data_IF_343110102102
#
_entry.id   IF_343110102102
#
_cell.length_a   1.000
_cell.length_b   1.000
_cell.length_c   1.000
_cell.angle_alpha   90.00
_cell.angle_beta   90.00
_cell.angle_gamma   90.00
#
_symmetry.space_group_name_H-M   'P 1'
#
loop_
_entity.id
_entity.type
_entity.pdbx_description
1 polymer ?
#
# COMPACT_ATOMS: atom_id res chain seq x y z
N UNK A 1 4.48 15.53 -13.69
CA UNK A 1 3.25 16.24 -13.10
C UNK A 1 3.17 15.24 -12.01
N UNK A 2 2.39 14.37 -11.97
CA UNK A 2 1.96 12.95 -11.41
C UNK A 2 2.66 12.90 -9.86
N UNK A 3 4.07 12.98 -10.04
CA UNK A 3 4.96 12.86 -8.63
C UNK A 3 4.45 13.82 -7.61
N UNK A 4 5.07 15.23 -7.90
CA UNK A 4 4.96 16.32 -7.56
C UNK A 4 2.74 16.40 -6.72
N UNK A 5 2.10 15.74 -7.29
CA UNK A 5 0.96 15.68 -6.70
C UNK A 5 0.74 15.31 -5.53
N UNK A 6 1.14 13.69 -6.18
CA UNK A 6 1.29 13.02 -5.20
C UNK A 6 2.34 13.54 -3.72
N UNK A 7 3.31 14.12 -3.76
CA UNK A 7 4.08 14.84 -3.09
C UNK A 7 3.30 15.68 -2.09
N UNK A 8 2.21 16.83 -2.64
CA UNK A 8 1.50 17.68 -1.98
C UNK A 8 0.47 16.92 -1.74
N UNK A 9 -0.51 16.01 -2.34
CA UNK A 9 -1.34 15.39 -1.26
C UNK A 9 -0.84 15.11 0.22
N UNK A 10 0.15 14.29 -0.03
CA UNK A 10 0.56 13.57 1.21
C UNK A 10 0.96 15.06 2.29
N UNK A 11 1.45 16.37 1.90
CA UNK A 11 1.62 17.49 2.61
C UNK A 11 0.36 18.05 3.14
N UNK A 12 -0.71 18.08 2.21
CA UNK A 12 -1.73 18.18 2.76
C UNK A 12 -2.03 17.34 3.82
N UNK A 13 -2.33 16.25 3.56
CA UNK A 13 -2.90 15.04 4.92
C UNK A 13 -2.23 15.20 6.01
N UNK A 14 -1.11 15.51 5.82
CA UNK A 14 0.03 15.89 7.42
C UNK A 14 -0.84 17.15 8.17
N UNK A 15 -1.17 18.37 7.25
CA UNK A 15 -0.83 19.82 8.04
C UNK A 15 -2.75 19.66 8.38
N UNK A 16 -3.47 18.58 8.04
CA UNK A 16 -4.62 18.79 8.69
C UNK A 16 -4.64 17.88 9.39
N UNK A 17 -4.35 17.63 10.44
CA UNK A 17 -4.13 16.67 11.58
C UNK A 17 -5.36 15.23 11.38
N UNK A 18 -5.13 14.73 10.05
CA UNK A 18 -5.71 13.85 10.29
C UNK A 18 -4.58 12.40 9.67
N UNK A 19 -5.08 11.41 10.12
CA UNK A 19 -4.31 9.90 9.84
C UNK A 19 -3.50 10.31 8.89
N UNK A 20 -1.93 10.27 8.14
CA UNK A 20 -1.89 10.55 7.28
C UNK A 20 -2.69 9.38 6.07
N UNK A 21 -3.25 9.50 4.94
CA UNK A 21 -3.31 8.68 3.57
C UNK A 21 -2.29 8.40 2.77
N UNK A 22 -2.39 7.16 2.61
CA UNK A 22 -1.20 6.89 1.70
C UNK A 22 -1.37 7.13 0.19
N UNK A 23 -0.74 8.14 -0.84
CA UNK A 23 -0.90 8.63 -1.81
C UNK A 23 -0.09 7.60 -2.83
N UNK A 24 -1.57 7.02 -3.84
CA UNK A 24 -0.07 6.55 -4.89
C UNK A 24 -0.46 6.25 -6.01
N UNK A 25 -0.36 5.81 -7.41
CA UNK A 25 -0.57 6.13 -8.55
C UNK A 25 -0.95 5.36 -9.22
N UNK A 26 -2.38 5.33 -10.18
CA UNK A 26 -2.88 4.14 -10.67
C UNK A 26 -2.14 4.16 -12.29
N UNK A 27 -2.10 3.25 -12.88
CA UNK A 27 -1.25 3.73 -14.40
C UNK A 27 -1.80 2.68 -15.13
N UNK A 28 -1.75 3.44 -16.89
CA UNK A 28 -2.18 1.91 -17.61
C UNK A 28 -1.12 1.29 -17.86
N UNK A 29 -0.77 -0.27 -18.40
CA UNK A 29 0.07 -0.99 -18.40
C UNK A 29 0.26 -1.21 -19.99
N UNK A 30 1.45 0.25 -20.46
CA UNK A 30 1.71 0.64 -22.22
C UNK A 30 3.10 0.01 -21.93
N UNK A 31 3.74 -0.84 -22.85
CA UNK A 31 5.02 -1.19 -23.08
C UNK A 31 6.31 -0.09 -22.96
N UNK A 32 5.48 1.10 -23.66
CA UNK A 32 6.65 2.50 -23.24
C UNK A 32 6.32 2.94 -22.71
N UNK A 33 6.01 3.00 -21.43
CA UNK A 33 5.54 3.67 -20.61
C UNK A 33 5.78 3.33 -19.42
N UNK A 34 5.20 2.14 -19.16
CA UNK A 34 5.35 1.08 -17.70
C UNK A 34 6.49 1.45 -16.75
N UNK A 35 7.69 1.09 -17.06
CA UNK A 35 8.29 0.60 -16.53
C UNK A 35 8.94 1.94 -16.57
N UNK A 36 9.37 2.99 -16.98
CA UNK A 36 9.94 4.60 -16.82
C UNK A 36 9.01 5.19 -16.06
N UNK A 37 7.35 4.66 -15.65
CA UNK A 37 7.06 5.88 -15.03
C UNK A 37 6.75 5.38 -14.08
N UNK A 38 6.79 3.92 -13.89
CA UNK A 38 7.01 3.49 -11.92
C UNK A 38 8.11 4.29 -11.47
N UNK A 39 9.52 3.98 -12.59
CA UNK A 39 10.63 4.13 -11.77
C UNK A 39 10.33 5.72 -11.22
N UNK A 40 10.19 6.34 -12.31
CA UNK A 40 10.17 7.92 -11.99
C UNK A 40 9.54 7.88 -10.90
N UNK A 41 8.31 7.27 -10.81
CA UNK A 41 7.17 8.03 -9.53
C UNK A 41 7.83 6.68 -7.98
N UNK A 42 8.57 5.95 -7.84
CA UNK A 42 8.99 5.04 -6.90
C UNK A 42 10.36 5.96 -6.40
N UNK A 43 10.94 7.12 -7.25
CA UNK A 43 12.55 7.53 -6.87
C UNK A 43 12.27 8.67 -6.12
N UNK A 44 13.38 9.04 -5.24
CA UNK A 44 13.44 10.27 -4.72
C UNK A 44 15.01 10.68 -4.19
N UNK A 45 15.09 12.22 -5.09
CA UNK A 45 16.27 12.87 -4.61
C UNK A 45 16.33 12.91 -3.09
N UNK A 46 16.23 13.79 -2.50
CA UNK A 46 16.00 14.57 -0.87
C UNK A 46 15.12 14.56 -0.53
N UNK A 47 14.00 14.41 -0.81
CA UNK A 47 12.25 14.34 -0.52
C UNK A 47 11.62 13.03 -0.33
N UNK A 48 12.19 11.80 0.90
CA UNK A 48 10.84 10.84 0.37
C UNK A 48 9.46 10.80 0.26
N UNK A 49 9.49 11.78 0.29
CA UNK A 49 7.51 12.08 0.23
C UNK A 49 7.38 12.24 -1.48
N UNK A 50 8.28 12.80 -2.23
CA UNK A 50 8.39 12.97 -3.69
C UNK A 50 7.91 11.68 -4.34
N UNK A 51 8.28 10.13 -3.37
CA UNK A 51 8.06 8.95 -4.19
C UNK A 51 6.87 8.96 -3.54
N UNK A 52 5.56 7.90 -4.51
CA UNK A 52 4.40 7.48 -4.33
C UNK A 52 4.58 6.41 -2.65
N UNK A 53 3.44 6.05 -2.23
CA UNK A 53 3.26 5.10 -1.53
C UNK A 53 2.74 3.85 -1.68
N UNK A 54 2.32 3.58 -2.79
CA UNK A 54 1.98 2.66 -3.81
C UNK A 54 1.69 2.95 -5.11
N UNK A 55 1.72 1.70 -6.04
CA UNK A 55 1.17 1.76 -7.57
C UNK A 55 0.48 0.88 -8.36
N UNK A 56 -0.92 1.10 -8.78
CA UNK A 56 -1.79 1.13 -9.28
C UNK A 56 -1.18 0.04 -11.17
N UNK A 57 -1.85 -0.94 -11.31
CA UNK A 57 -1.25 -1.28 -12.62
C UNK A 57 -2.76 -1.60 -13.07
N UNK A 58 -3.06 -0.99 -14.18
CA UNK A 58 -4.36 -1.17 -14.89
C UNK A 58 -3.82 -2.29 -16.57
N UNK A 59 -4.08 -3.25 -15.73
CA UNK A 59 -3.75 -4.17 -16.37
C UNK A 59 -5.30 -5.44 -17.04
N UNK A 60 -5.32 -5.16 -18.70
CA UNK A 60 -6.32 -6.16 -19.25
C UNK A 60 -5.36 -6.92 -20.52
N UNK A 61 -4.01 -7.61 -20.32
CA UNK A 61 -3.23 -8.52 -20.48
C UNK A 61 -4.05 -10.16 -20.73
N UNK A 62 -4.71 -10.11 -19.68
CA UNK A 62 -5.43 -11.70 -19.25
C UNK A 62 -7.07 -11.77 -20.64
N UNK A 63 -7.16 -12.41 -21.30
CA UNK A 63 -8.07 -12.10 -22.05
C UNK A 63 -8.62 -13.67 -22.43
N UNK A 64 -10.11 -14.01 -22.17
CA UNK A 64 -10.13 -15.66 -22.37
C UNK A 64 -9.40 -16.55 -21.49
N UNK A 65 -9.18 -17.64 -21.89
CA UNK A 65 -8.69 -18.65 -21.90
C UNK A 65 -7.02 -18.81 -21.81
N UNK A 66 -6.12 -18.37 -20.91
CA UNK A 66 -4.91 -17.79 -20.94
C UNK A 66 -4.22 -18.82 -19.94
N UNK A 67 -2.93 -18.89 -19.47
CA UNK A 67 -2.03 -19.22 -18.48
C UNK A 67 -1.34 -17.96 -17.84
N UNK A 68 -0.79 -17.89 -17.33
CA UNK A 68 0.56 -17.42 -16.21
C UNK A 68 1.56 -16.76 -17.68
N UNK A 69 2.07 -17.60 -18.49
CA UNK A 69 2.86 -17.43 -19.18
C UNK A 69 2.11 -16.79 -20.68
N UNK A 70 0.96 -16.90 -21.07
CA UNK A 70 0.70 -16.78 -22.10
C UNK A 70 0.04 -15.51 -22.36
N UNK A 71 -1.10 -15.34 -21.23
CA UNK A 71 -1.28 -13.54 -20.78
C UNK A 71 0.03 -12.34 -20.85
N UNK A 72 1.28 -13.40 -20.64
CA UNK A 72 2.20 -11.98 -20.27
C UNK A 72 2.76 -11.70 -18.84
N UNK A 73 1.76 -12.15 -18.01
CA UNK A 73 2.16 -11.40 -16.52
C UNK A 73 3.23 -12.45 -16.12
N UNK A 74 3.47 -13.23 -16.84
CA UNK A 74 5.27 -13.54 -16.16
C UNK A 74 6.29 -12.28 -16.40
N UNK A 75 6.05 -12.10 -17.87
CA UNK A 75 6.76 -10.54 -18.08
C UNK A 75 6.51 -10.02 -17.06
N UNK A 76 5.46 -9.49 -16.78
CA UNK A 76 4.94 -8.22 -15.82
C UNK A 76 5.51 -8.81 -14.37
N UNK A 77 5.73 -9.89 -13.86
CA UNK A 77 6.28 -10.22 -13.02
C UNK A 77 7.69 -9.65 -12.68
N UNK A 78 8.41 -10.41 -13.66
CA UNK A 78 9.71 -10.08 -13.55
C UNK A 78 10.31 -8.68 -14.00
N UNK A 79 9.19 -7.74 -14.56
CA UNK A 79 9.66 -6.36 -14.91
C UNK A 79 9.74 -5.72 -13.78
N UNK A 80 8.48 -6.01 -12.54
CA UNK A 80 8.25 -5.26 -11.27
C UNK A 80 9.31 -5.84 -9.63
N UNK A 81 9.31 -7.43 -10.35
CA UNK A 81 9.89 -7.68 -8.57
C UNK A 81 11.03 -6.69 -8.20
N UNK A 82 11.59 -5.99 -8.45
CA UNK A 82 12.36 -4.88 -7.95
C UNK A 82 11.66 -3.55 -7.72
N UNK A 83 10.63 -3.48 -7.68
CA UNK A 83 9.70 -2.53 -7.17
C UNK A 83 9.77 -2.55 -5.80
N UNK A 84 10.09 -1.14 -4.83
CA UNK A 84 10.15 -1.55 -3.45
C UNK A 84 8.78 -0.58 -2.83
N UNK A 85 7.63 -0.37 -3.68
CA UNK A 85 6.68 0.01 -3.09
C UNK A 85 5.54 -1.38 -3.48
N UNK A 86 4.33 -1.23 -2.28
CA UNK A 86 3.72 -1.63 -2.44
C UNK A 86 2.84 -1.41 -3.94
N UNK A 87 2.42 -2.64 -4.38
CA UNK A 87 1.56 -2.88 -5.84
C UNK A 87 0.97 -3.64 -6.19
N UNK A 88 -0.41 -3.22 -6.44
CA UNK A 88 -1.25 -4.00 -7.28
C UNK A 88 -2.13 -3.57 -8.35
N UNK A 89 -3.22 -4.53 -8.84
CA UNK A 89 -3.77 -4.65 -10.57
C UNK A 89 -4.96 -3.74 -9.89
N UNK A 90 -5.10 -1.78 -9.92
CA UNK A 90 -6.11 -0.92 -9.86
C UNK A 90 -6.97 -1.55 -10.75
N UNK A 91 -7.41 -2.40 -11.92
CA UNK A 91 -7.76 -2.76 -12.75
C UNK A 91 -7.50 -3.91 -13.32
N UNK A 92 -8.58 -5.07 -13.38
CA UNK A 92 -8.09 -6.29 -14.09
C UNK A 92 -9.43 -6.86 -14.64
N UNK A 93 -9.86 -7.38 -16.01
CA UNK A 93 -11.13 -8.57 -16.42
C UNK A 93 -11.12 -7.92 -17.82
N UNK A 94 -10.46 -8.37 -18.70
CA UNK A 94 -10.51 -8.19 -19.89
C UNK A 94 -11.81 -8.51 -20.25
N UNK A 95 -12.88 -7.71 -21.19
CA UNK A 95 -13.90 -8.25 -22.04
C UNK A 95 -13.84 -8.08 -23.38
N UNK A 96 -12.50 -8.80 -23.94
CA UNK A 96 -12.41 -9.11 -25.29
C UNK A 96 -13.36 -10.39 -25.88
N UNK A 97 -13.14 -11.21 -24.69
CA UNK A 97 -13.87 -12.28 -25.30
C UNK A 97 -15.21 -12.65 -23.76
N UNK A 98 -16.20 -12.88 -24.32
CA UNK A 98 -17.23 -12.63 -23.36
C UNK A 98 -17.93 -14.20 -23.14
N UNK A 99 -18.57 -15.12 -21.64
CA UNK A 99 -18.41 -13.79 -20.36
C UNK A 99 -16.90 -14.09 -20.22
N UNK A 100 -17.21 -13.26 -19.17
CA UNK A 100 -15.85 -13.23 -18.32
C UNK A 100 -15.14 -14.83 -17.58
N UNK A 101 -14.56 -15.00 -17.88
CA UNK A 101 -13.87 -16.60 -17.24
C UNK A 101 -13.77 -16.22 -15.71
N UNK A 102 -12.90 -15.16 -15.57
CA UNK A 102 -11.73 -14.46 -14.32
C UNK A 102 -11.46 -15.58 -14.07
N UNK A 103 -10.34 -16.36 -15.14
CA UNK A 103 -9.51 -17.50 -14.74
C UNK A 103 -7.87 -16.61 -14.42
N UNK A 104 -8.01 -15.34 -14.35
CA UNK A 104 -6.90 -14.57 -13.44
C UNK A 104 -7.20 -14.34 -12.01
N UNK A 105 -7.78 -14.28 -11.48
CA UNK A 105 -8.31 -14.19 -9.99
C UNK A 105 -7.22 -15.61 -9.28
N UNK A 106 -7.77 -16.50 -9.36
CA UNK A 106 -6.80 -17.38 -8.78
C UNK A 106 -4.77 -17.53 -9.18
N UNK A 107 -4.88 -17.16 -10.36
CA UNK A 107 -3.54 -16.43 -10.38
C UNK A 107 -2.86 -15.65 -9.65
N UNK A 108 -3.36 -14.46 -9.77
CA UNK A 108 -3.46 -13.23 -9.07
C UNK A 108 -3.14 -13.61 -7.22
N UNK A 109 -3.06 -14.63 -6.99
CA UNK A 109 -2.98 -15.00 -5.57
C UNK A 109 -1.76 -16.19 -5.02
N UNK A 110 -1.38 -16.90 -6.49
CA UNK A 110 -0.13 -17.75 -6.41
C UNK A 110 0.93 -16.98 -6.16
N UNK A 111 2.16 -17.75 -5.39
CA UNK A 111 3.42 -17.58 -5.16
C UNK A 111 4.01 -16.46 -6.07
N UNK A 112 3.85 -16.71 -7.23
CA UNK A 112 4.52 -15.98 -8.36
C UNK A 112 4.28 -14.54 -8.60
N UNK A 113 3.09 -14.84 -8.02
CA UNK A 113 2.32 -13.09 -7.96
C UNK A 113 2.59 -12.17 -7.35
N UNK A 114 1.88 -12.96 -5.85
CA UNK A 114 1.83 -12.49 -4.43
C UNK A 114 3.31 -12.13 -3.75
N UNK A 115 4.18 -12.66 -4.45
CA UNK A 115 5.50 -12.39 -4.33
C UNK A 115 6.01 -10.78 -4.68
N UNK A 116 5.16 -10.21 -5.90
CA UNK A 116 5.49 -8.83 -6.30
C UNK A 116 3.90 -8.17 -6.32
N UNK A 117 2.73 -8.50 -6.71
CA UNK A 117 1.81 -7.93 -6.36
C UNK A 117 0.62 -8.21 -5.56
N UNK A 118 0.29 -7.54 -4.69
CA UNK A 118 -0.86 -7.47 -3.35
C UNK A 118 -2.38 -7.36 -3.86
N UNK A 119 -2.54 -8.07 -4.82
CA UNK A 119 -3.94 -8.23 -5.66
C UNK A 119 -4.37 -7.71 -6.88
N UNK A 120 -5.61 -7.47 -6.78
CA UNK A 120 -6.05 -6.50 -7.63
C UNK A 120 -7.87 -6.29 -7.46
N UNK A 121 -7.86 -5.54 -8.40
CA UNK A 121 -9.98 -5.16 -8.10
C UNK A 121 -10.10 -5.20 -9.94
N UNK A 122 -11.31 -5.65 -9.89
CA UNK A 122 -12.28 -6.09 -11.27
C UNK A 122 -12.68 -4.70 -11.54
N UNK A 123 -12.70 -4.46 -12.78
CA UNK A 123 -13.20 -3.68 -13.58
C UNK A 123 -14.32 -4.16 -13.99
N UNK A 124 -15.77 -3.50 -14.37
CA UNK A 124 -16.23 -2.56 -12.93
C UNK A 124 -17.32 -3.03 -12.81
N UNK A 125 -18.03 -3.01 -11.17
CA UNK A 125 -19.34 -2.94 -10.59
C UNK A 125 -20.54 -2.95 -11.37
N UNK A 126 -20.92 -1.72 -12.41
CA UNK A 126 -21.94 -1.60 -12.61
C UNK A 126 -22.18 -1.83 -14.32
N UNK A 127 -23.27 -2.14 -14.82
CA UNK A 127 -22.59 -2.31 -16.40
C UNK A 127 -23.32 -0.69 -16.74
N UNK A 128 -22.12 -0.76 -17.85
CA UNK A 128 -22.06 0.74 -18.34
C UNK A 128 -21.87 0.45 -19.75
N UNK A 129 -22.19 1.51 -20.89
CA UNK A 129 -22.02 1.23 -22.39
C UNK A 129 -20.98 0.42 -22.56
N UNK A 130 -19.45 0.61 -22.13
CA UNK A 130 -18.01 -0.30 -22.03
C UNK A 130 -18.00 -1.54 -22.04
N UNK A 131 -18.91 -2.10 -21.63
CA UNK A 131 -19.22 -3.89 -21.52
C UNK A 131 -18.57 -4.44 -20.00
N UNK A 132 -18.24 -3.90 -19.17
CA UNK A 132 -17.62 -4.39 -17.95
C UNK A 132 -18.30 -4.44 -16.80
N UNK A 133 -19.47 -4.10 -16.61
CA UNK A 133 -20.27 -4.23 -15.24
C UNK A 133 -20.48 -6.35 -14.98
N UNK A 134 -20.47 -6.05 -13.76
CA UNK A 134 -21.40 -6.93 -12.94
C UNK A 134 -21.99 -7.63 -12.39
N UNK A 135 -23.19 -5.85 -12.36
CA UNK A 135 -24.41 -5.94 -12.20
C UNK A 135 -25.05 -4.65 -13.17
N UNK A 136 -26.40 -5.42 -13.24
CA UNK A 136 -27.33 -3.60 -14.01
C UNK A 136 -28.54 -2.93 -13.22
N UNK A 137 -28.03 -2.02 -12.80
CA UNK A 137 -29.41 -1.04 -12.53
C UNK A 137 -30.44 -0.94 -13.62
N UNK A 138 -31.31 -1.14 -13.30
CA UNK A 138 -32.38 -1.13 -13.97
C UNK A 138 -33.30 0.06 -13.95
N UNK A 139 -34.05 0.73 -14.73
CA UNK A 139 -34.62 2.00 -14.45
C UNK A 139 -35.23 2.54 -13.25
N UNK A 140 -35.76 1.10 -12.93
CA UNK A 140 -36.68 1.71 -11.45
C UNK A 140 -35.87 1.45 -10.03
N UNK A 141 -34.35 1.62 -10.40
CA UNK A 141 -32.92 0.68 -9.54
C UNK A 141 -33.06 -0.31 -8.85
N UNK A 142 -34.25 -1.19 -9.39
CA UNK A 142 -33.93 -2.40 -8.92
C UNK A 142 -32.49 -3.29 -9.74
N UNK A 143 -31.81 -4.33 -9.09
CA UNK A 143 -30.33 -4.68 -9.99
C UNK A 143 -30.60 -6.03 -10.21
N UNK A 144 -29.73 -5.97 -11.46
CA UNK A 144 -30.00 -7.25 -12.15
C UNK A 144 -28.40 -7.89 -12.46
N UNK A 145 -27.96 -8.74 -11.63
CA UNK A 145 -26.90 -9.69 -11.44
C UNK A 145 -26.67 -10.75 -12.68
N UNK A 146 -25.60 -10.11 -13.32
CA UNK A 146 -25.22 -10.67 -14.67
C UNK A 146 -23.90 -11.96 -14.83
N UNK A 147 -24.01 -12.68 -15.37
CA UNK A 147 -23.08 -13.89 -15.86
C UNK A 147 -22.03 -13.96 -15.14
N UNK A 148 -21.19 -12.88 -15.13
CA UNK A 148 -19.90 -11.72 -14.84
C UNK A 148 -19.82 -12.15 -13.21
N UNK A 149 -20.51 -11.37 -12.35
CA UNK A 149 -20.89 -11.61 -11.10
C UNK A 149 -20.38 -13.29 -10.81
N UNK A 150 -21.42 -13.90 -11.63
CA UNK A 150 -21.52 -15.33 -11.00
C UNK A 150 -20.21 -16.16 -11.12
N UNK A 151 -19.54 -16.16 -12.67
CA UNK A 151 -18.10 -16.28 -12.33
C UNK A 151 -17.13 -16.25 -11.50
N UNK A 152 -16.77 -14.55 -11.57
CA UNK A 152 -16.14 -13.59 -10.55
C UNK A 152 -16.68 -14.02 -8.80
N UNK A 153 -17.61 -14.68 -8.82
CA UNK A 153 -17.89 -14.82 -7.33
C UNK A 153 -17.37 -16.49 -7.02
N UNK A 154 -17.49 -17.08 -7.92
CA UNK A 154 -17.23 -18.72 -8.02
C UNK A 154 -15.20 -18.92 -8.26
N UNK A 155 -14.81 -18.15 -9.11
CA UNK A 155 -13.41 -18.02 -9.14
C UNK A 155 -12.80 -17.38 -7.50
N UNK A 156 -13.33 -16.38 -6.73
CA UNK A 156 -13.19 -16.23 -5.43
C UNK A 156 -13.39 -16.93 -4.56
N UNK A 157 -14.19 -17.97 -4.79
CA UNK A 157 -14.83 -19.25 -3.73
C UNK A 157 -13.66 -20.57 -3.87
N UNK A 158 -12.74 -19.98 -4.73
CA UNK A 158 -11.77 -21.12 -5.10
C UNK A 158 -10.51 -21.30 -4.05
N UNK A 159 -10.87 -19.58 -4.00
CA UNK A 159 -9.27 -19.22 -2.89
C UNK A 159 -9.18 -19.43 -1.31
N UNK A 160 -8.18 -20.07 -0.65
CA UNK A 160 -8.03 -20.13 0.78
C UNK A 160 -9.05 -19.13 1.50
N UNK A 161 -9.64 -19.56 2.48
CA UNK A 161 -10.00 -18.62 3.29
C UNK A 161 -8.89 -18.15 3.73
N UNK A 162 -9.27 -16.59 4.20
CA UNK A 162 -8.16 -15.77 4.80
C UNK A 162 -8.81 -15.96 6.33
N UNK A 163 -7.21 -16.66 6.79
CA UNK A 163 -6.89 -16.16 8.14
C UNK A 163 -6.63 -14.86 8.20
N UNK A 164 -7.86 -14.52 9.17
CA UNK A 164 -7.60 -12.91 9.53
C UNK A 164 -7.11 -12.93 10.88
N UNK A 165 -7.11 -13.82 11.42
CA UNK A 165 -5.86 -13.68 12.72
C UNK A 165 -4.66 -13.86 12.55
N UNK A 166 -4.47 -14.48 11.57
CA UNK A 166 -3.17 -14.10 10.87
C UNK A 166 -2.85 -13.22 9.94
N UNK A 167 -3.46 -12.72 9.27
CA UNK A 167 -3.50 -11.36 8.63
C UNK A 167 -3.27 -10.15 9.47
N UNK A 168 -4.20 -9.97 10.38
CA UNK A 168 -3.78 -8.80 12.12
C UNK A 168 -2.47 -9.15 12.52
N UNK A 169 -1.77 -10.42 12.37
CA UNK A 169 -1.00 -10.73 13.32
C UNK A 169 0.39 -10.05 12.35
N UNK A 170 0.24 -10.54 10.69
CA UNK A 170 0.91 -10.17 9.80
C UNK A 170 1.21 -8.52 9.95
N UNK A 171 0.20 -8.03 9.74
CA UNK A 171 -0.43 -6.62 9.72
C UNK A 171 0.65 -5.95 10.67
N UNK A 172 0.40 -6.37 11.83
CA UNK A 172 1.19 -6.11 12.69
C UNK A 172 2.50 -6.06 13.10
N UNK A 173 3.06 -7.01 12.46
CA UNK A 173 4.13 -7.56 12.68
C UNK A 173 5.33 -6.23 11.54
N UNK A 174 4.43 -6.14 10.99
CA UNK A 174 4.88 -5.61 9.49
C UNK A 174 5.04 -4.23 9.79
N UNK A 175 3.82 -3.96 10.11
CA UNK A 175 3.64 -2.44 11.34
C UNK A 175 4.41 -2.02 12.25
N UNK A 176 5.18 -2.65 12.56
CA UNK A 176 6.36 -2.96 13.95
C UNK A 176 7.75 -3.02 13.18
N UNK A 177 7.94 -3.54 11.95
CA UNK A 177 9.02 -3.83 11.68
C UNK A 177 9.51 -2.96 10.26
N UNK A 178 8.32 -2.46 9.85
CA UNK A 178 8.36 -0.63 9.08
C UNK A 178 8.88 0.22 9.87
N UNK A 179 8.26 0.79 11.13
CA UNK A 179 8.16 1.17 12.19
C UNK A 179 9.91 1.15 12.60
N UNK A 180 10.39 -0.07 12.81
CA UNK A 180 11.53 -0.20 13.25
C UNK A 180 12.69 0.02 12.35
N UNK A 181 11.99 -0.03 11.00
CA UNK A 181 12.99 0.16 9.79
C UNK A 181 13.24 1.58 9.54
N UNK A 182 12.38 2.49 9.69
CA UNK A 182 11.80 3.31 9.86
C UNK A 182 12.74 4.67 10.48
N UNK A 183 12.20 3.99 12.05
CA UNK A 183 14.01 4.50 13.17
C UNK A 183 15.22 3.89 12.92
N UNK A 184 15.68 3.01 12.31
CA UNK A 184 16.76 2.46 12.27
C UNK A 184 17.24 2.28 10.86
N UNK A 185 16.77 1.66 10.27
CA UNK A 185 17.39 1.93 8.58
C UNK A 185 16.66 3.03 7.63
N UNK A 186 17.58 4.17 7.28
CA UNK A 186 17.03 5.02 5.97
C UNK A 186 16.80 3.80 4.65
N UNK A 187 15.60 3.13 4.95
CA UNK A 187 14.97 2.56 3.20
C UNK A 187 15.46 3.87 2.26
N UNK A 188 16.33 3.14 1.71
CA UNK A 188 17.14 4.35 0.42
C UNK A 188 16.25 4.31 -0.52
N UNK A 189 15.24 4.96 -0.62
CA UNK A 189 14.44 5.54 -1.89
C UNK A 189 15.61 5.24 -3.30
N UNK A 190 14.67 5.07 -4.18
CA UNK A 190 15.91 5.19 -5.23
C UNK A 190 16.38 6.11 -5.74
N UNK A 191 17.47 6.65 -5.98
CA UNK A 191 17.54 8.42 -6.25
C UNK A 191 17.09 8.36 -7.57
N UNK A 192 16.76 9.47 -7.88
CA UNK A 192 15.87 10.13 -9.33
C UNK A 192 17.23 9.73 -10.69
N UNK A 193 17.17 9.54 -11.77
CA UNK A 193 17.69 9.37 -12.86
C UNK A 193 17.13 10.95 -13.43
N UNK A 194 18.61 11.26 -14.23
CA UNK A 194 18.39 12.31 -14.85
C UNK A 194 17.20 12.54 -16.05
N UNK A 195 16.86 11.40 -16.54
CA UNK A 195 16.01 11.44 -18.03
C UNK A 195 15.38 9.68 -17.55
N UNK A 196 13.86 9.71 -18.29
CA UNK A 196 13.52 8.57 -18.37
C UNK A 196 13.13 7.90 -19.32
N UNK A 197 13.16 7.55 -20.44
CA UNK A 197 12.85 7.09 -21.72
C UNK A 197 11.43 7.48 -21.71
N UNK A 198 10.82 7.96 -22.85
CA UNK A 198 9.38 8.60 -23.34
C UNK A 198 8.82 9.41 -22.36
N UNK A 199 9.32 9.66 -21.22
CA UNK A 199 8.77 10.57 -20.27
C UNK A 199 9.39 12.27 -20.28
N UNK A 200 8.60 13.11 -20.50
CA UNK A 200 9.08 14.68 -20.57
C UNK A 200 8.91 15.00 -18.84
N UNK A 201 9.75 14.73 -18.29
CA UNK A 201 10.03 15.35 -16.38
C UNK A 201 11.06 16.78 -16.55
N UNK A 202 11.50 17.30 -17.76
CA UNK A 202 11.59 18.84 -17.69
C UNK A 202 10.61 19.59 -17.17
N UNK A 203 9.39 19.29 -17.68
CA UNK A 203 8.06 20.56 -16.83
C UNK A 203 7.77 19.90 -15.94
N UNK A 204 7.68 21.04 -14.49
CA UNK A 204 7.42 21.39 -13.43
C UNK A 204 5.64 21.50 -13.57
N UNK A 205 5.01 21.13 -12.12
CA UNK A 205 3.57 21.52 -12.38
C UNK A 205 3.58 23.42 -12.14
N UNK A 206 2.57 23.83 -13.04
CA UNK A 206 2.50 25.06 -12.78
C UNK A 206 2.32 25.72 -11.55
N UNK A 207 2.41 27.04 -11.30
CA UNK A 207 1.92 27.90 -10.48
C UNK A 207 0.72 27.63 -10.45
N UNK A 208 -0.25 26.70 -9.07
CA UNK A 208 -1.89 27.12 -8.90
C UNK A 208 -1.90 28.02 -7.74
N UNK A 209 -3.34 28.33 -7.58
CA UNK A 209 -3.54 28.53 -6.50
C UNK A 209 -4.08 27.89 -5.18
N UNK A 210 -3.59 25.83 -5.89
CA UNK A 210 -3.76 25.30 -4.55
C UNK A 210 -2.48 25.50 -3.81
N UNK A 211 -1.47 25.48 -4.73
CA UNK A 211 -0.15 25.75 -3.80
C UNK A 211 0.13 26.64 -2.68
N UNK A 212 -0.60 27.72 -3.39
CA UNK A 212 -0.40 28.87 -1.75
C UNK A 212 -1.58 28.69 -0.64
N UNK A 213 -2.54 27.76 -1.16
CA UNK A 213 -3.80 27.44 -0.20
C UNK A 213 -3.44 25.91 0.62
N UNK A 214 -2.33 24.90 0.06
CA UNK A 214 -1.93 24.01 1.26
C UNK A 214 -0.59 24.83 1.82
N UNK A 215 -0.29 25.46 1.74
CA UNK A 215 1.21 26.40 1.99
C UNK A 215 0.73 26.69 3.47
N UNK A 216 -0.19 28.46 3.29
CA UNK A 216 -0.97 28.92 4.28
C UNK A 216 -2.06 27.95 5.25
N UNK A 217 -2.34 27.07 4.79
CA UNK A 217 -4.04 26.17 4.81
C UNK A 217 -4.98 26.87 4.56
N UNK A 218 -6.37 26.17 4.79
CA UNK A 218 -7.66 26.68 4.46
C UNK A 218 -8.28 26.17 5.15
N UNK A 219 -9.26 26.79 6.10
CA UNK A 219 -10.44 27.14 7.12
C UNK A 219 -11.15 26.38 6.18
N UNK A 220 -11.91 24.75 6.78
CA UNK A 220 -12.58 24.21 6.46
C UNK A 220 -13.57 23.53 7.40
N UNK A 221 -14.51 23.54 7.33
CA UNK A 221 -15.25 22.58 8.69
C UNK A 221 -14.97 21.11 7.95
N UNK A 222 -14.63 20.20 9.26
CA UNK A 222 -14.72 18.85 9.44
C UNK A 222 -15.52 18.20 8.99
N UNK A 223 -15.53 16.91 8.32
CA UNK A 223 -16.70 16.48 8.66
C UNK A 223 -16.84 15.79 9.89
N UNK A 224 -17.94 15.42 10.40
CA UNK A 224 -18.66 14.47 11.07
C UNK A 224 -18.91 13.04 10.88
N UNK A 225 -18.94 12.22 12.06
CA UNK A 225 -19.15 11.06 11.55
C UNK A 225 -21.01 11.00 11.73
N UNK A 226 -22.03 10.28 11.05
CA UNK A 226 -23.11 10.22 11.03
C UNK A 226 -23.29 8.79 11.33
N UNK A 227 -24.45 8.86 12.57
CA UNK A 227 -25.16 7.94 13.27
C UNK A 227 -25.96 7.20 12.14
N UNK A 228 -26.03 6.08 11.48
CA UNK A 228 -26.98 5.40 10.74
C UNK A 228 -28.06 4.64 11.21
N UNK A 229 -28.95 5.09 11.22
CA UNK A 229 -30.42 4.27 11.48
C UNK A 229 -30.61 3.02 11.12
N UNK A 230 -31.44 1.85 11.58
CA UNK A 230 -31.59 0.76 10.87
C UNK A 230 -32.43 0.65 9.42
N UNK A 231 -32.66 1.62 9.49
CA UNK A 231 -33.65 2.05 7.97
C UNK A 231 -32.81 2.33 7.26
N UNK A 232 -31.70 2.93 7.20
CA UNK A 232 -30.11 3.61 6.34
C UNK A 232 -29.26 2.04 5.92
N UNK A 233 -29.80 0.91 6.80
CA UNK A 233 -29.31 -0.17 6.93
C UNK A 233 -29.96 -1.05 5.95
N UNK A 234 -31.28 -0.70 5.26
CA UNK A 234 -32.06 -1.75 4.51
C UNK A 234 -32.40 -1.15 2.77
N UNK A 235 -32.36 -1.48 2.56
CA UNK A 235 -32.86 -1.55 0.83
C UNK A 235 -33.84 -2.10 0.22
N UNK A 236 -34.57 -0.92 -0.50
CA UNK A 236 -36.26 -1.15 -0.62
C UNK A 236 -35.90 -2.18 -2.24
N UNK A 237 -35.19 -1.59 -3.12
CA UNK A 237 -34.65 -2.27 -4.25
C UNK A 237 -34.71 -3.90 -4.42
N UNK A 238 -34.93 -4.32 -5.58
CA UNK A 238 -35.19 -6.20 -5.48
C UNK A 238 -34.10 -6.43 -6.48
N UNK A 239 -33.39 -7.08 -6.27
CA UNK A 239 -32.23 -8.25 -7.00
C UNK A 239 -33.35 -9.35 -7.70
N UNK A 240 -32.23 -9.13 -8.58
CA UNK A 240 -33.02 -10.36 -9.99
C UNK A 240 -31.43 -10.83 -10.32
N UNK A 241 -31.59 -12.62 -10.78
CA UNK A 241 -30.65 -13.58 -11.11
C UNK A 241 -30.65 -12.96 -12.65
N UNK A 242 -29.62 -13.42 -13.23
CA UNK A 242 -29.48 -13.35 -14.64
C UNK A 242 -30.88 -14.12 -15.86
N UNK A 243 -31.39 -14.68 -15.40
CA UNK A 243 -32.50 -15.42 -15.79
C UNK A 243 -33.85 -14.59 -15.41
N UNK A 244 -33.64 -13.19 -14.37
CA UNK A 244 -35.21 -13.07 -14.04
C UNK A 244 -35.91 -12.91 -13.27
N UNK A 245 -35.27 -14.16 -12.26
CA UNK A 245 -35.68 -14.73 -11.20
C UNK A 245 -35.26 -13.39 -9.88
N UNK A 246 -36.11 -13.45 -8.89
CA UNK A 246 -36.13 -12.44 -8.02
C UNK A 246 -35.31 -13.30 -7.23
N UNK A 247 -33.88 -12.67 -6.78
CA UNK A 247 -33.03 -13.20 -5.48
C UNK A 247 -34.03 -13.05 -4.03
N UNK A 248 -33.69 -14.24 -3.20
CA UNK A 248 -34.47 -14.48 -2.08
C UNK A 248 -33.28 -13.79 -1.11
N UNK A 249 -32.78 -12.44 -1.01
CA UNK A 249 -32.07 -12.63 -0.33
C UNK A 249 -32.30 -11.46 0.73
N UNK A 250 -31.72 -11.02 2.07
CA UNK A 250 -32.35 -10.03 2.96
C UNK A 250 -31.49 -8.81 2.71
N UNK A 251 -32.50 -7.44 2.35
CA UNK A 251 -31.64 -6.37 2.23
C UNK A 251 -31.32 -5.79 2.79
N UNK A 252 -29.98 -6.28 3.69
CA UNK A 252 -29.55 -5.89 5.02
C UNK A 252 -28.37 -5.33 4.87
N UNK A 253 -27.55 -4.24 5.19
CA UNK A 253 -26.17 -4.17 5.16
C UNK A 253 -25.89 -4.76 6.92
N UNK A 254 -24.89 -5.96 7.00
CA UNK A 254 -24.39 -6.44 8.11
C UNK A 254 -23.60 -5.04 8.55
N UNK A 255 -23.27 -5.24 10.26
CA UNK A 255 -21.97 -4.24 10.50
C UNK A 255 -21.44 -5.11 10.74
N UNK A 256 -20.28 -5.42 10.22
CA UNK A 256 -18.90 -5.80 10.65
C UNK A 256 -17.94 -5.64 11.64
N UNK A 257 -17.82 -4.39 11.81
CA UNK A 257 -17.27 -3.74 12.75
C UNK A 257 -17.41 -2.29 13.21
N UNK A 258 -17.84 -2.38 14.93
CA UNK A 258 -18.76 -1.21 14.97
C UNK A 258 -17.45 -0.24 15.71
N UNK A 259 -17.25 1.12 15.33
CA UNK A 259 -16.39 2.01 15.65
C UNK A 259 -16.92 2.66 16.79
N UNK A 260 -16.49 2.64 18.15
CA UNK A 260 -17.14 3.53 19.49
C UNK A 260 -16.29 4.65 19.27
N UNK A 261 -17.01 5.93 19.60
CA UNK A 261 -16.49 7.01 19.08
C UNK A 261 -15.70 7.22 20.67
N UNK A 262 -16.14 7.09 21.70
CA UNK A 262 -15.26 7.09 23.08
C UNK A 262 -13.84 6.24 22.86
N UNK A 263 -13.24 5.15 21.98
CA UNK A 263 -12.08 4.53 21.72
C UNK A 263 -11.26 5.61 20.84
N UNK A 264 -11.91 6.47 19.76
CA UNK A 264 -11.57 7.38 18.88
C UNK A 264 -10.98 8.35 20.33
N UNK A 265 -11.51 9.37 20.83
CA UNK A 265 -11.36 10.22 21.84
C UNK A 265 -10.16 10.08 22.59
N UNK A 266 -9.66 8.51 22.92
CA UNK A 266 -8.28 8.24 23.49
C UNK A 266 -7.12 7.80 22.93
N UNK A 267 -7.37 8.53 21.71
CA UNK A 267 -5.80 8.94 20.90
C UNK A 267 -5.11 10.26 21.49
N UNK A 268 -4.46 10.05 22.29
CA UNK A 268 -3.54 11.07 22.54
C UNK A 268 -2.89 11.94 21.65
N UNK A 269 -2.99 13.29 21.05
CA UNK A 269 -2.15 14.32 20.26
C UNK A 269 -1.16 13.85 20.74
N UNK A 270 0.20 13.41 19.74
CA UNK A 270 1.60 13.98 19.89
C UNK A 270 1.74 14.80 20.84
N UNK A 271 1.90 15.01 22.01
CA UNK A 271 2.50 16.36 22.44
C UNK A 271 3.50 16.96 21.29
N UNK A 272 3.84 18.58 21.16
CA UNK A 272 4.56 19.03 20.56
C UNK A 272 6.06 18.43 20.98
N UNK A 273 6.94 18.68 20.65
CA UNK A 273 8.28 18.45 21.43
C UNK A 273 8.52 19.72 21.72
N UNK A 274 8.75 19.69 23.52
CA UNK A 274 9.22 21.12 24.10
C UNK A 274 10.55 21.90 23.10
N UNK A 275 10.18 22.99 23.14
CA UNK A 275 11.02 24.22 22.80
C UNK A 275 12.76 23.80 23.33
N UNK A 276 13.68 23.67 22.78
CA UNK A 276 14.84 23.81 23.64
C UNK A 276 15.28 24.60 24.42
N UNK A 277 15.56 24.39 25.85
CA UNK A 277 15.78 25.77 26.77
C UNK A 277 17.01 26.28 26.05
N UNK A 278 17.15 27.72 26.22
CA UNK A 278 18.72 28.54 26.03
C UNK A 278 19.61 27.50 26.72
N UNK A 279 20.74 27.73 26.11
CA UNK A 279 22.00 27.46 26.75
C UNK A 279 22.75 28.05 28.01
N UNK A 280 22.58 27.78 28.78
CA UNK A 280 23.18 28.55 29.98
C UNK A 280 23.99 29.02 29.65
N UNK A 281 24.87 30.60 30.03
CA UNK A 281 26.17 30.70 30.03
C UNK A 281 27.06 30.17 30.83
N UNK A 282 28.82 29.70 30.34
CA UNK A 282 29.65 29.08 30.82
C UNK A 282 30.22 29.68 31.79
N UNK A 283 30.05 28.60 33.27
CA UNK A 283 31.29 29.01 34.52
C UNK A 283 32.43 28.53 34.04
N UNK A 284 33.49 29.72 34.71
CA UNK A 284 34.64 29.06 34.66
C UNK A 284 35.14 27.87 35.18
N UNK A 285 36.92 27.24 35.29
CA UNK A 285 37.11 26.38 35.49
C UNK A 285 37.44 25.99 36.85
N UNK A 286 37.55 25.20 37.24
CA UNK A 286 38.08 24.90 38.59
C UNK A 286 39.04 23.50 38.07
N UNK A 287 40.49 22.58 39.25
CA UNK A 287 41.64 22.32 38.99
C UNK A 287 41.15 20.58 38.62
N UNK A 288 41.52 19.67 38.14
CA UNK A 288 41.45 18.18 38.18
C UNK A 288 41.85 17.73 39.36
N UNK A 289 40.94 16.46 39.65
CA UNK A 289 41.27 15.65 40.71
C UNK A 289 41.66 14.28 40.39
N UNK A 290 42.39 13.81 40.72
CA UNK A 290 43.10 12.20 40.02
C UNK A 290 42.21 10.73 39.80
N UNK A 291 42.76 10.17 38.92
CA UNK A 291 42.07 8.96 38.30
C UNK A 291 42.13 7.94 39.60
N UNK A 292 40.43 7.13 39.87
CA UNK A 292 40.67 6.16 40.21
C UNK A 292 41.44 4.54 39.55
N UNK A 293 41.97 4.19 40.44
CA UNK A 293 42.84 3.13 40.56
C UNK A 293 41.64 1.67 40.07
N UNK A 294 42.09 1.05 38.94
CA UNK A 294 41.61 -0.23 38.78
C UNK A 294 40.97 -1.51 39.53
N UNK A 295 39.73 -2.19 39.19
CA UNK A 295 39.59 -3.25 40.41
C UNK A 295 40.62 -4.38 39.56
N UNK A 296 40.27 -5.41 41.07
CA UNK A 296 40.98 -6.74 40.65
C UNK A 296 40.52 -7.99 39.50
N UNK A 297 41.73 -8.11 38.62
CA UNK A 297 40.91 -9.46 37.51
C UNK A 297 40.68 -10.64 38.40
N UNK A 298 39.32 -11.30 37.75
CA UNK A 298 38.75 -12.31 38.45
C UNK A 298 38.90 -13.67 37.60
N UNK A 299 39.20 -14.75 37.96
CA UNK A 299 39.46 -15.79 36.85
C UNK A 299 38.57 -16.20 36.08
N UNK A 300 37.57 -15.70 35.46
CA UNK A 300 36.54 -16.30 34.69
C UNK A 300 37.29 -15.69 33.26
N UNK A 301 37.63 -14.62 32.94
CA UNK A 301 38.51 -14.65 31.52
C UNK A 301 39.40 -15.28 30.91
N UNK A 302 39.64 -16.20 31.53
CA UNK A 302 40.96 -17.32 31.19
C UNK A 302 40.27 -18.80 30.49
N UNK A 303 39.14 -18.53 30.55
CA UNK A 303 38.28 -19.89 30.20
C UNK A 303 37.96 -19.51 28.95
N UNK A 304 37.74 -18.46 28.57
CA UNK A 304 36.78 -18.16 27.36
C UNK A 304 37.73 -18.18 25.92
N UNK A 305 38.96 -18.06 26.54
CA UNK A 305 40.12 -17.68 25.51
C UNK A 305 40.30 -19.10 25.02
N UNK A 306 40.08 -20.27 25.85
CA UNK A 306 40.54 -21.79 25.04
C UNK A 306 39.56 -22.37 24.55
N UNK A 307 38.49 -21.69 24.42
CA UNK A 307 37.23 -22.10 23.28
C UNK A 307 37.07 -21.77 22.26
N UNK A 308 37.80 -20.90 21.87
CA UNK A 308 37.43 -20.30 20.36
C UNK A 308 38.70 -20.76 19.49
N UNK A 309 39.41 -21.08 19.86
CA UNK A 309 41.04 -21.52 19.41
C UNK A 309 41.04 -22.62 18.18
N UNK A 310 39.53 -23.53 18.09
CA UNK A 310 39.80 -25.00 17.16
C UNK A 310 38.88 -24.76 16.03
N UNK A 311 38.21 -23.64 16.43
CA UNK A 311 37.15 -23.15 14.95
C UNK A 311 37.76 -22.63 13.73
N UNK A 312 38.45 -21.24 14.13
CA UNK A 312 39.88 -20.53 12.98
C UNK A 312 40.45 -21.14 11.52
N UNK A 313 40.77 -22.97 11.92
CA UNK A 313 42.01 -23.54 11.73
C UNK A 313 40.97 -24.83 10.71
N UNK A 314 39.76 -24.72 11.16
CA UNK A 314 38.18 -25.18 9.89
C UNK A 314 38.12 -25.23 8.46
N UNK A 315 38.14 -23.57 8.28
CA UNK A 315 38.14 -23.35 7.33
C UNK A 315 38.99 -22.35 6.05
N UNK A 316 40.03 -22.64 6.11
CA UNK A 316 41.02 -22.68 5.83
C UNK A 316 41.89 -23.25 4.87
N UNK A 317 40.82 -24.99 4.51
CA UNK A 317 41.56 -25.84 4.03
C UNK A 317 40.16 -26.58 3.19
N UNK A 318 39.29 -25.67 2.70
CA UNK A 318 38.07 -26.08 2.50
C UNK A 318 38.13 -25.25 0.74
N UNK A 319 38.96 -24.54 0.45
CA UNK A 319 39.28 -23.92 -1.11
C UNK A 319 40.79 -24.40 -1.66
N UNK A 320 41.15 -25.15 -1.69
CA UNK A 320 42.43 -25.33 -2.81
C UNK A 320 41.88 -25.79 -3.80
#
# INVERSE_FOLDING_TARGET
MSKRWSAKSKAISNTMHQEPSPSGYSAADDLNYRMPLAQYLECGDDNPKESVDFYGVNSYQWCGDQTFYSSGYNILVNDYKHFTKPMFFSEYGCNEVLPRNFDEVPVLYTNDMIDVFSGGLVYEFTQEPNNYGLVKVLSNGDIKVLRDFIQLKNKFDTLPELDYSYIIQSMKENAKDIHQKLTTFKTSIPKCELSYPNLDISRGVPPTIAQTLIETGVDAKRGEYVTLSNEDLTTTYKFFQESGEKLAIVNRIETMVEVDEKALENRETPQEPAEPAEPAEPAEPTEPAEPPSPPPSTPFIDFIHKLIDPFKTFCANLFN
#
